data_IF_296968517631
#
_entry.id   IF_296968517631
#
_cell.length_a   1.000
_cell.length_b   1.000
_cell.length_c   1.000
_cell.angle_alpha   90.00
_cell.angle_beta   90.00
_cell.angle_gamma   90.00
#
_symmetry.space_group_name_H-M   'P 1'
#
loop_
_entity.id
_entity.type
_entity.pdbx_description
1 polymer ?
#
# COMPACT_ATOMS: atom_id res chain seq x y z
N UNK A 1 2.06 12.68 -9.60
CA UNK A 1 1.23 11.67 -9.55
C UNK A 1 2.19 10.67 -9.69
N UNK A 2 1.57 9.48 -8.85
CA UNK A 2 2.52 7.83 -8.60
C UNK A 2 1.23 6.80 -9.24
N UNK A 3 1.87 6.14 -10.10
CA UNK A 3 1.50 4.92 -10.48
C UNK A 3 2.16 3.56 -10.27
N UNK A 4 2.05 2.60 -10.34
CA UNK A 4 2.41 1.18 -10.13
C UNK A 4 2.61 0.88 -11.08
N UNK A 5 4.32 -0.02 -10.95
CA UNK A 5 5.29 -0.58 -12.34
C UNK A 5 5.75 -1.60 -11.95
N UNK A 6 5.52 -2.61 -12.65
CA UNK A 6 6.32 -4.21 -12.43
C UNK A 6 7.61 -3.76 -12.84
N UNK A 7 8.44 -4.21 -11.67
CA UNK A 7 9.95 -4.73 -12.20
C UNK A 7 10.45 -5.50 -13.30
N UNK A 8 11.42 -4.77 -14.16
CA UNK A 8 11.29 -5.57 -15.23
C UNK A 8 12.36 -6.63 -15.27
N UNK A 9 11.58 -7.93 -15.84
CA UNK A 9 12.08 -9.20 -16.05
C UNK A 9 11.06 -9.60 -17.03
N UNK A 10 11.35 -10.28 -18.71
CA UNK A 10 11.14 -10.77 -19.79
C UNK A 10 10.21 -11.55 -19.96
N UNK A 11 9.28 -12.17 -21.03
CA UNK A 11 7.97 -12.64 -20.78
C UNK A 11 8.00 -13.58 -21.96
N UNK A 12 7.07 -14.74 -22.29
CA UNK A 12 6.15 -15.34 -21.31
C UNK A 12 5.85 -16.66 -21.64
N UNK A 13 4.87 -17.31 -20.53
CA UNK A 13 3.37 -18.39 -20.93
C UNK A 13 2.42 -17.88 -20.70
N UNK A 14 1.48 -17.99 -21.72
CA UNK A 14 0.23 -17.99 -21.32
C UNK A 14 -0.58 -18.90 -20.62
N UNK A 15 -2.07 -18.74 -20.29
CA UNK A 15 -3.54 -19.36 -20.66
C UNK A 15 -3.92 -19.58 -19.04
N UNK A 16 -5.18 -19.50 -19.24
CA UNK A 16 -6.46 -18.51 -19.18
C UNK A 16 -8.10 -18.79 -18.66
N UNK A 17 -8.66 -18.17 -18.40
CA UNK A 17 -10.31 -18.00 -17.93
C UNK A 17 -10.34 -17.39 -16.46
N UNK A 18 -11.62 -17.02 -15.90
CA UNK A 18 -12.88 -16.39 -16.59
C UNK A 18 -13.62 -15.99 -15.05
N UNK A 19 -14.17 -14.73 -15.88
CA UNK A 19 -15.76 -14.27 -15.48
C UNK A 19 -15.90 -14.76 -13.92
N UNK A 20 -16.80 -13.62 -13.12
CA UNK A 20 -18.30 -13.86 -13.18
C UNK A 20 -18.82 -12.53 -12.30
N UNK A 21 -18.86 -10.93 -12.59
CA UNK A 21 -19.85 -10.13 -12.51
C UNK A 21 -20.85 -10.25 -11.02
N UNK A 22 -21.20 -8.97 -10.85
CA UNK A 22 -21.87 -7.89 -10.71
C UNK A 22 -22.74 -6.79 -10.70
N UNK A 23 -23.09 -5.47 -10.64
CA UNK A 23 -24.58 -4.90 -10.69
C UNK A 23 -24.51 -4.42 -9.52
N UNK A 24 -24.52 -2.99 -9.00
CA UNK A 24 -25.92 -1.66 -9.65
C UNK A 24 -25.65 -0.76 -9.52
N UNK A 25 -25.33 0.49 -10.37
CA UNK A 25 -25.99 1.74 -10.06
C UNK A 25 -27.08 1.87 -9.99
N UNK A 26 -28.02 2.46 -9.43
CA UNK A 26 -28.73 3.45 -9.62
C UNK A 26 -29.72 4.91 -8.70
N UNK A 27 -29.05 5.68 -9.17
CA UNK A 27 -29.44 7.50 -8.87
C UNK A 27 -31.24 7.19 -9.13
N UNK A 28 -31.99 7.86 -7.89
CA UNK A 28 -33.37 8.33 -7.95
C UNK A 28 -33.88 9.74 -7.21
N UNK A 29 -34.21 10.31 -8.46
CA UNK A 29 -35.03 11.55 -7.13
C UNK A 29 -35.72 11.92 -6.43
N UNK A 30 -35.04 12.94 -5.58
CA UNK A 30 -35.76 13.33 -3.59
C UNK A 30 -37.39 13.40 -4.31
N UNK A 31 -38.15 12.86 -3.52
CA UNK A 31 -39.72 13.36 -3.32
C UNK A 31 -39.82 13.11 -1.64
N UNK A 32 -40.05 14.60 -1.09
CA UNK A 32 -40.81 14.46 0.20
C UNK A 32 -41.78 13.76 0.28
N UNK A 33 -41.59 12.95 1.69
CA UNK A 33 -43.19 12.89 2.30
C UNK A 33 -42.50 12.71 3.87
N UNK A 34 -43.00 13.39 4.61
CA UNK A 34 -43.06 13.43 6.25
C UNK A 34 -43.21 11.86 6.63
N UNK A 35 -41.94 11.39 7.27
CA UNK A 35 -42.53 9.97 8.64
C UNK A 35 -41.79 10.43 9.48
N UNK A 36 -42.57 9.83 10.82
CA UNK A 36 -42.11 9.53 12.18
C UNK A 36 -40.62 10.04 12.68
N UNK A 37 -40.24 10.77 13.29
CA UNK A 37 -38.58 10.94 13.69
C UNK A 37 -38.74 9.49 14.65
N UNK A 38 -38.08 9.05 14.46
CA UNK A 38 -37.23 7.65 15.18
C UNK A 38 -35.94 8.24 15.44
N UNK A 39 -35.70 8.67 17.02
CA UNK A 39 -34.79 8.56 17.69
C UNK A 39 -33.15 7.63 16.91
N UNK A 40 -32.31 8.32 16.55
CA UNK A 40 -31.34 7.43 15.96
C UNK A 40 -30.95 6.62 17.20
N UNK A 41 -30.81 5.04 17.04
CA UNK A 41 -30.50 4.65 17.59
C UNK A 41 -28.65 4.71 17.33
N UNK A 42 -28.11 4.98 18.58
CA UNK A 42 -26.48 5.32 18.79
C UNK A 42 -25.78 3.77 17.83
N UNK A 43 -25.61 3.96 16.83
CA UNK A 43 -24.92 2.32 16.24
C UNK A 43 -23.33 2.58 17.20
N UNK A 44 -23.42 1.34 17.74
CA UNK A 44 -22.37 1.31 18.55
C UNK A 44 -21.27 1.85 17.21
N UNK A 45 -20.13 2.46 17.89
CA UNK A 45 -18.89 2.64 17.29
C UNK A 45 -18.16 1.05 17.32
N UNK A 46 -17.73 0.87 16.02
CA UNK A 46 -16.88 -0.51 16.29
C UNK A 46 -15.77 -0.16 16.93
N UNK A 47 -15.25 -0.79 17.65
CA UNK A 47 -13.89 -0.87 18.32
C UNK A 47 -12.83 -2.00 17.81
N UNK A 48 -11.90 -1.52 17.83
CA UNK A 48 -10.65 -2.87 17.46
C UNK A 48 -9.28 -2.26 17.55
N UNK A 49 -8.52 -3.05 18.38
CA UNK A 49 -7.48 -3.18 18.75
C UNK A 49 -6.64 -3.77 18.15
N UNK A 50 -5.31 -2.95 18.03
CA UNK A 50 -4.20 -3.21 16.71
C UNK A 50 -3.20 -3.10 17.79
N UNK A 51 -2.08 -4.33 17.83
CA UNK A 51 -0.75 -4.16 18.27
C UNK A 51 0.18 -4.28 17.51
N UNK A 52 1.09 -3.38 17.63
CA UNK A 52 2.37 -3.29 16.59
C UNK A 52 3.80 -3.77 17.33
N UNK A 53 4.33 -4.59 16.56
CA UNK A 53 5.37 -5.75 16.93
C UNK A 53 6.68 -5.25 15.37
N UNK A 54 7.84 -5.60 16.51
CA UNK A 54 8.86 -5.42 15.38
C UNK A 54 10.01 -5.12 15.75
N UNK A 55 11.55 -5.24 15.50
CA UNK A 55 12.51 -4.70 16.62
C UNK A 55 12.68 -3.24 17.03
N UNK A 56 13.28 -3.32 17.99
CA UNK A 56 14.17 -2.18 18.51
C UNK A 56 14.49 -0.86 17.08
N UNK A 57 14.10 0.12 17.40
CA UNK A 57 14.56 1.66 16.50
C UNK A 57 13.88 1.15 14.64
N UNK A 58 12.60 0.26 14.78
CA UNK A 58 12.11 0.13 13.41
C UNK A 58 11.32 0.63 13.15
N UNK A 59 10.86 2.00 13.78
CA UNK A 59 9.97 3.57 13.43
C UNK A 59 8.44 2.73 13.96
N UNK A 60 8.40 1.58 15.08
CA UNK A 60 6.97 1.28 15.21
C UNK A 60 5.83 2.84 16.05
N UNK A 61 6.83 3.54 17.08
CA UNK A 61 6.22 4.82 17.69
C UNK A 61 6.25 5.90 16.67
N UNK A 62 7.04 6.15 15.83
CA UNK A 62 6.64 6.95 14.87
C UNK A 62 5.59 6.70 13.99
N UNK A 63 5.65 5.12 13.54
CA UNK A 63 4.29 5.15 12.56
C UNK A 63 2.99 5.17 13.11
N UNK A 64 3.00 5.15 14.32
CA UNK A 64 1.63 4.82 15.22
C UNK A 64 1.05 6.43 15.66
N UNK A 65 2.55 7.34 15.77
CA UNK A 65 2.36 8.87 16.36
C UNK A 65 1.56 9.82 14.91
N UNK A 66 2.39 9.59 14.14
CA UNK A 66 2.27 10.08 12.68
C UNK A 66 0.33 10.06 11.98
N UNK A 67 0.11 7.99 12.23
CA UNK A 67 -1.09 7.71 12.13
C UNK A 67 -2.01 8.78 12.90
N UNK A 68 -2.28 8.92 14.32
CA UNK A 68 -2.75 9.64 15.18
C UNK A 68 -2.97 10.85 15.15
N UNK A 69 -1.68 11.48 14.77
CA UNK A 69 -1.53 13.18 15.00
C UNK A 69 -0.86 13.97 14.43
N UNK A 70 -0.65 12.79 12.90
CA UNK A 70 -0.55 13.95 11.65
C UNK A 70 1.05 14.74 11.32
N UNK A 71 2.16 14.58 12.66
CA UNK A 71 3.02 14.89 13.14
C UNK A 71 4.25 13.85 13.47
N UNK A 72 5.53 14.23 12.70
CA UNK A 72 6.29 13.55 12.62
C UNK A 72 7.22 13.80 14.20
N UNK A 73 7.77 12.64 14.80
CA UNK A 73 8.15 12.84 16.23
C UNK A 73 9.86 13.80 15.78
N UNK A 74 10.01 14.80 16.17
CA UNK A 74 11.76 15.19 15.77
C UNK A 74 12.85 14.31 17.41
N UNK A 75 11.92 14.09 18.28
CA UNK A 75 13.11 13.68 19.37
C UNK A 75 12.77 11.88 19.34
N UNK A 76 13.42 11.25 19.37
CA UNK A 76 13.50 9.59 19.46
C UNK A 76 13.38 9.21 21.35
N UNK A 77 12.36 8.47 21.76
CA UNK A 77 12.43 8.33 22.83
C UNK A 77 11.72 6.87 22.72
N UNK A 78 12.94 5.95 23.23
CA UNK A 78 12.38 4.78 23.37
C UNK A 78 10.89 4.22 23.80
N UNK A 79 10.18 3.58 23.46
CA UNK A 79 8.56 2.75 23.96
C UNK A 79 9.15 2.09 25.48
N UNK A 80 8.38 1.59 25.60
CA UNK A 80 8.16 0.65 26.59
C UNK A 80 6.93 0.30 26.54
N UNK A 81 5.56 0.76 26.94
CA UNK A 81 4.05 0.08 26.54
C UNK A 81 3.55 1.78 26.26
N UNK A 82 3.02 2.20 25.64
CA UNK A 82 1.94 2.87 24.65
C UNK A 82 0.44 2.56 24.61
N UNK A 83 -0.50 3.77 24.75
CA UNK A 83 -1.58 3.09 24.27
C UNK A 83 -2.24 4.43 23.68
N UNK A 84 -2.43 4.17 22.24
CA UNK A 84 -2.63 5.61 21.75
C UNK A 84 -4.37 5.26 20.92
N UNK A 85 -5.62 6.13 21.18
CA UNK A 85 -6.78 6.28 20.65
C UNK A 85 -7.52 6.57 19.34
N UNK A 86 -7.58 6.51 18.30
CA UNK A 86 -7.47 6.93 16.65
C UNK A 86 -9.12 6.77 16.21
N UNK A 87 -9.94 7.63 16.33
CA UNK A 87 -11.15 7.23 15.50
C UNK A 87 -10.89 7.78 14.25
N UNK A 88 -11.55 6.71 13.54
CA UNK A 88 -11.12 6.60 11.77
C UNK A 88 -12.67 6.52 10.89
N UNK A 89 -12.63 6.85 9.97
CA UNK A 89 -14.03 6.64 8.63
C UNK A 89 -12.91 5.24 8.15
N UNK A 90 -14.09 4.18 7.68
CA UNK A 90 -13.49 3.17 6.72
C UNK A 90 -15.46 2.84 6.38
N UNK A 91 -15.22 3.05 4.99
CA UNK A 91 -16.22 2.72 4.12
C UNK A 91 -17.88 3.52 4.48
N UNK A 92 -17.80 4.61 5.28
CA UNK A 92 -18.93 5.63 6.24
C UNK A 92 -19.43 4.66 7.77
N UNK A 93 -18.28 3.98 8.37
CA UNK A 93 -18.48 3.44 9.26
C UNK A 93 -17.45 4.05 10.13
N UNK A 94 -17.88 4.60 11.49
CA UNK A 94 -16.75 5.22 12.62
C UNK A 94 -16.26 4.06 12.91
N UNK A 95 -15.09 3.47 13.06
CA UNK A 95 -14.08 2.74 14.02
C UNK A 95 -13.61 3.04 14.75
N UNK A 96 -13.24 3.10 16.34
CA UNK A 96 -12.09 3.55 17.23
C UNK A 96 -11.24 2.19 17.08
N UNK A 97 -10.33 3.46 17.03
CA UNK A 97 -8.85 2.34 16.98
C UNK A 97 -8.51 2.33 18.15
N UNK A 98 -8.11 1.04 19.14
CA UNK A 98 -7.29 1.49 20.33
C UNK A 98 -5.71 0.27 19.45
N UNK A 99 -4.95 1.66 19.33
CA UNK A 99 -3.78 1.24 18.94
C UNK A 99 -2.26 1.06 20.30
N UNK A 100 -1.84 0.06 20.55
CA UNK A 100 -0.87 -0.46 20.88
C UNK A 100 0.90 -0.72 21.11
N UNK A 101 1.10 0.33 21.27
CA UNK A 101 2.78 0.31 20.84
C UNK A 101 3.91 -0.64 21.77
N UNK A 102 4.75 -1.32 21.43
CA UNK A 102 5.27 -2.27 22.23
C UNK A 102 7.27 -1.63 22.09
N UNK A 103 7.35 -1.90 22.84
CA UNK A 103 8.98 -2.13 23.18
C UNK A 103 9.57 -3.22 21.89
N UNK A 104 10.49 -3.14 21.20
CA UNK A 104 11.13 -3.88 20.30
C UNK A 104 12.40 -4.68 20.69
N UNK A 105 12.50 -4.24 22.30
CA UNK A 105 14.41 -4.77 22.56
C UNK A 105 13.98 -6.07 22.98
N UNK A 106 14.79 -7.19 23.18
CA UNK A 106 14.88 -8.10 24.17
C UNK A 106 14.30 -8.09 25.15
N UNK A 107 14.93 -6.88 26.22
CA UNK A 107 14.43 -6.65 27.84
C UNK A 107 13.42 -6.73 28.06
N UNK A 108 12.39 -6.55 27.08
CA UNK A 108 10.96 -6.64 27.00
C UNK A 108 10.02 -7.72 26.75
N UNK A 109 10.92 -8.40 26.16
CA UNK A 109 10.31 -9.80 25.78
C UNK A 109 9.40 -10.64 26.53
N UNK A 110 9.56 -10.72 28.12
CA UNK A 110 8.18 -11.33 28.90
C UNK A 110 7.37 -10.22 29.63
N UNK A 111 7.43 -8.84 28.91
CA UNK A 111 6.30 -7.95 29.20
C UNK A 111 5.04 -7.79 28.03
N UNK A 112 6.12 -7.89 26.77
CA UNK A 112 5.63 -7.68 25.93
C UNK A 112 3.85 -8.89 25.58
N UNK A 113 4.12 -9.77 25.79
CA UNK A 113 2.71 -10.67 26.00
C UNK A 113 1.29 -9.65 26.47
N UNK A 114 1.84 -9.28 27.51
CA UNK A 114 0.73 -8.67 28.30
C UNK A 114 -0.20 -7.42 27.11
N UNK A 115 0.28 -7.29 26.36
CA UNK A 115 -0.67 -6.48 25.47
C UNK A 115 -1.11 -7.63 24.12
N UNK A 116 -1.24 -8.83 23.97
CA UNK A 116 -1.48 -9.18 23.36
C UNK A 116 -3.02 -10.05 23.33
N UNK A 117 -3.34 -9.94 24.72
CA UNK A 117 -5.27 -10.42 25.11
C UNK A 117 -6.15 -9.31 24.04
N UNK A 118 -7.27 -10.46 23.47
CA UNK A 118 -7.80 -8.94 23.02
C UNK A 118 -7.43 -8.77 21.37
N UNK A 119 -7.03 -8.86 21.01
CA UNK A 119 -5.81 -8.21 19.73
C UNK A 119 -7.09 -8.95 18.36
N UNK A 120 -7.30 -7.59 17.88
CA UNK A 120 -7.95 -7.88 16.43
C UNK A 120 -7.59 -8.32 15.01
N UNK A 121 -6.15 -7.32 15.29
CA UNK A 121 -5.07 -7.16 14.01
C UNK A 121 -3.33 -6.96 14.81
N UNK A 122 -2.55 -7.22 14.30
CA UNK A 122 -1.09 -7.49 14.80
C UNK A 122 -0.77 -6.25 13.32
N UNK A 123 -0.07 -5.46 13.46
CA UNK A 123 1.32 -4.72 12.87
C UNK A 123 2.32 -5.46 12.69
N UNK A 124 3.00 -6.20 11.96
CA UNK A 124 4.63 -6.49 12.15
C UNK A 124 4.85 -5.90 11.44
N UNK A 125 5.97 -5.33 11.82
CA UNK A 125 7.30 -4.35 11.23
C UNK A 125 8.79 -4.38 11.35
N UNK A 126 9.22 -3.95 10.02
CA UNK A 126 10.57 -4.10 9.77
C UNK A 126 11.17 -3.00 9.65
N UNK A 127 12.25 -2.03 9.26
CA UNK A 127 13.08 -1.11 8.38
C UNK A 127 13.80 -1.26 7.34
N UNK A 128 13.64 -0.69 6.15
CA UNK A 128 14.34 -1.15 5.06
C UNK A 128 15.65 -1.13 5.40
N UNK A 129 16.23 -0.27 6.30
CA UNK A 129 17.52 0.10 6.64
C UNK A 129 18.34 -0.45 7.40
N UNK A 130 17.33 -1.88 7.95
CA UNK A 130 17.97 -2.72 8.54
C UNK A 130 17.77 -4.35 8.23
N UNK A 131 18.55 -5.04 7.35
CA UNK A 131 18.38 -5.93 7.02
C UNK A 131 18.14 -6.99 8.04
N UNK A 132 18.98 -7.36 9.61
CA UNK A 132 18.59 -8.05 10.44
C UNK A 132 17.16 -7.88 10.83
N UNK A 133 16.34 -7.11 10.91
CA UNK A 133 15.14 -6.32 11.19
C UNK A 133 14.11 -7.40 10.26
N UNK A 134 14.61 -7.33 9.14
CA UNK A 134 13.83 -8.09 8.66
C UNK A 134 13.78 -10.26 8.50
N UNK A 135 14.94 -9.97 8.90
CA UNK A 135 15.27 -11.49 8.88
C UNK A 135 14.77 -11.93 10.44
N UNK A 136 14.71 -11.07 11.39
CA UNK A 136 14.03 -11.45 12.68
C UNK A 136 12.43 -11.72 12.20
N UNK A 137 11.92 -11.35 10.91
CA UNK A 137 10.39 -11.65 10.84
C UNK A 137 10.14 -13.03 11.20
N UNK A 138 10.67 -13.89 10.00
CA UNK A 138 9.80 -15.42 10.13
C UNK A 138 11.07 -16.12 11.36
N UNK A 139 12.14 -15.60 12.25
CA UNK A 139 12.56 -16.34 13.26
C UNK A 139 12.39 -15.86 14.78
N UNK A 140 11.54 -14.99 15.14
CA UNK A 140 11.59 -14.16 16.03
C UNK A 140 10.15 -13.95 16.22
N UNK A 141 9.61 -12.78 15.32
CA UNK A 141 8.29 -12.24 15.51
C UNK A 141 7.18 -13.28 15.01
N UNK A 142 7.46 -13.74 13.88
CA UNK A 142 6.29 -14.72 13.32
C UNK A 142 5.94 -15.44 14.69
N UNK A 143 6.85 -16.54 15.01
CA UNK A 143 6.63 -17.35 16.09
C UNK A 143 6.19 -16.83 17.09
N UNK A 144 6.71 -15.77 17.71
CA UNK A 144 5.83 -15.10 19.15
C UNK A 144 4.42 -14.42 18.70
N UNK A 145 4.11 -13.99 17.77
CA UNK A 145 3.09 -13.40 17.06
C UNK A 145 2.16 -15.19 16.97
N UNK A 146 2.44 -16.01 16.22
CA UNK A 146 1.45 -17.21 16.57
C UNK A 146 1.51 -18.33 17.45
N UNK A 147 2.08 -17.99 18.77
CA UNK A 147 2.04 -18.76 19.49
C UNK A 147 1.03 -17.69 20.52
N UNK A 148 0.90 -16.36 20.48
CA UNK A 148 0.30 -15.80 21.75
C UNK A 148 -1.01 -15.74 20.96
N UNK A 149 -1.50 -15.26 19.63
CA UNK A 149 -2.44 -14.65 19.06
C UNK A 149 -2.59 -15.38 17.50
N UNK A 150 -2.75 -16.83 17.45
CA UNK A 150 -2.69 -17.75 17.05
C UNK A 150 -3.78 -17.70 15.35
N UNK A 151 -4.88 -16.87 15.09
CA UNK A 151 -5.99 -16.35 14.86
C UNK A 151 -6.30 -15.19 14.28
N UNK A 152 -5.22 -14.63 14.74
CA UNK A 152 -4.54 -13.32 14.33
C UNK A 152 -4.41 -12.81 13.40
N UNK A 153 -4.95 -11.96 12.45
CA UNK A 153 -4.44 -10.89 10.81
C UNK A 153 -3.26 -10.30 11.41
N UNK A 154 -2.17 -10.72 10.95
CA UNK A 154 -0.68 -10.19 10.59
C UNK A 154 -0.99 -8.95 9.65
N UNK A 155 -0.56 -7.87 9.57
CA UNK A 155 -0.09 -6.70 8.26
C UNK A 155 1.55 -6.75 8.57
N UNK A 156 2.06 -6.98 7.65
CA UNK A 156 4.08 -7.08 7.30
C UNK A 156 3.56 -5.58 6.73
N UNK A 157 4.68 -4.72 7.54
CA UNK A 157 4.91 -3.67 7.05
C UNK A 157 6.25 -3.10 7.16
N UNK A 158 6.65 -2.45 6.22
CA UNK A 158 8.14 -1.91 5.69
C UNK A 158 8.07 -0.36 5.94
N UNK A 159 9.23 -0.25 7.15
CA UNK A 159 9.24 1.10 7.59
C UNK A 159 10.69 2.22 7.07
N UNK A 160 10.64 2.94 7.13
CA UNK A 160 11.89 4.06 6.47
C UNK A 160 11.96 3.68 5.07
N UNK A 161 11.02 3.66 4.38
CA UNK A 161 11.12 3.25 2.70
C UNK A 161 12.14 4.38 1.96
N UNK A 162 12.18 5.86 2.51
CA UNK A 162 13.11 7.11 1.74
C UNK A 162 14.12 6.68 2.24
N UNK A 163 14.84 5.86 3.52
CA UNK A 163 16.31 5.58 3.34
C UNK A 163 16.68 4.26 2.40
N UNK A 164 15.83 3.85 1.85
CA UNK A 164 16.01 2.89 0.57
C UNK A 164 17.26 3.50 -0.44
N UNK A 165 16.87 4.25 -0.80
CA UNK A 165 18.38 5.05 -1.97
C UNK A 165 18.71 6.23 -1.34
N UNK A 166 19.05 6.13 0.25
CA UNK A 166 19.94 7.55 0.86
C UNK A 166 21.22 7.15 0.66
N UNK A 167 22.12 7.79 0.00
CA UNK A 167 23.52 7.55 0.21
C UNK A 167 24.41 7.46 1.45
N UNK A 168 23.94 7.96 1.97
CA UNK A 168 24.47 8.00 3.21
C UNK A 168 24.11 6.65 4.16
N UNK A 169 22.92 5.97 4.25
CA UNK A 169 22.76 4.89 4.71
C UNK A 169 23.20 4.05 4.01
N UNK A 170 23.01 4.04 2.90
CA UNK A 170 24.29 2.66 1.80
C UNK A 170 25.45 2.51 2.20
N UNK A 171 25.93 3.57 2.70
CA UNK A 171 27.68 3.27 2.84
C UNK A 171 27.65 3.42 4.05
N UNK A 172 26.87 3.89 4.82
CA UNK A 172 27.04 2.88 6.33
C UNK A 172 26.80 1.37 6.68
N UNK A 173 25.50 1.06 5.58
CA UNK A 173 25.39 -0.65 5.38
C UNK A 173 26.68 -1.02 4.64
N UNK A 174 26.87 -0.46 3.72
CA UNK A 174 28.26 -1.06 3.11
C UNK A 174 29.16 -1.43 3.97
N UNK A 175 29.78 -0.53 5.16
CA UNK A 175 30.94 -0.86 5.84
C UNK A 175 30.79 -1.94 6.34
N UNK A 176 29.70 -2.48 6.84
CA UNK A 176 28.94 -3.74 7.46
C UNK A 176 28.67 -5.24 6.36
N UNK A 177 28.75 -4.78 5.55
CA UNK A 177 28.80 -5.26 4.09
C UNK A 177 27.65 -6.02 4.15
N UNK A 178 26.62 -5.44 4.45
CA UNK A 178 25.10 -5.43 3.98
C UNK A 178 24.40 -4.24 3.14
N UNK A 179 23.26 -4.57 2.68
CA UNK A 179 22.75 -3.60 1.37
C UNK A 179 21.07 -3.76 2.30
N UNK A 180 20.19 -2.26 1.75
CA UNK A 180 19.09 -2.55 2.25
C UNK A 180 18.37 -3.56 1.76
N UNK A 181 17.10 -3.87 2.34
CA UNK A 181 16.01 -5.11 2.21
C UNK A 181 15.49 -4.78 1.02
N UNK A 182 15.51 -5.97 -0.21
CA UNK A 182 15.15 -5.56 -1.64
C UNK A 182 13.44 -6.25 -1.71
N UNK A 183 12.95 -5.76 -2.68
CA UNK A 183 10.72 -6.16 -3.09
C UNK A 183 11.14 -7.52 -2.86
N UNK A 184 12.60 -8.56 -3.29
CA UNK A 184 12.05 -9.97 -3.10
C UNK A 184 12.05 -10.81 -2.21
N UNK A 185 13.52 -10.37 -0.99
CA UNK A 185 13.89 -10.42 0.43
C UNK A 185 12.28 -10.48 0.96
N UNK A 186 11.76 -9.23 0.86
CA UNK A 186 10.32 -8.94 1.53
C UNK A 186 9.06 -10.08 1.16
N UNK A 187 9.04 -10.66 -0.22
CA UNK A 187 8.00 -11.93 -0.64
C UNK A 187 8.64 -12.88 0.19
N UNK A 188 10.00 -13.10 0.34
CA UNK A 188 10.02 -14.67 1.05
C UNK A 188 9.55 -14.72 3.22
N UNK A 189 9.54 -13.02 3.35
CA UNK A 189 8.84 -13.28 4.52
C UNK A 189 7.24 -13.34 4.68
N UNK A 190 6.68 -13.02 4.02
CA UNK A 190 5.61 -12.79 3.68
C UNK A 190 4.79 -14.72 3.50
N UNK A 191 5.79 -15.39 3.00
CA UNK A 191 5.72 -16.92 3.78
C UNK A 191 5.04 -17.39 4.65
N UNK A 192 6.03 -16.54 5.84
CA UNK A 192 5.75 -16.99 7.36
C UNK A 192 4.34 -16.04 7.56
N UNK A 193 4.28 -15.06 7.24
CA UNK A 193 2.71 -14.01 7.52
C UNK A 193 1.87 -14.14 7.59
N UNK A 194 1.17 -14.48 5.82
CA UNK A 194 0.42 -14.71 5.18
C UNK A 194 0.00 -15.93 4.16
N UNK A 195 -0.89 -16.44 4.33
CA UNK A 195 -1.72 -17.31 5.69
C UNK A 195 -1.07 -18.37 6.54
N UNK A 196 0.01 -18.14 6.15
CA UNK A 196 1.11 -19.11 6.87
C UNK A 196 1.23 -21.04 5.81
N UNK A 197 1.62 -21.84 6.64
CA UNK A 197 1.64 -23.59 5.95
C UNK A 197 2.32 -23.19 4.75
N UNK A 198 3.23 -22.72 4.41
CA UNK A 198 3.99 -23.17 2.92
C UNK A 198 3.26 -22.27 1.77
N UNK A 199 2.93 -21.40 1.97
CA UNK A 199 2.28 -20.48 1.42
C UNK A 199 3.29 -19.39 0.30
N UNK A 200 3.32 -19.67 -0.98
CA UNK A 200 4.41 -19.49 -1.59
C UNK A 200 3.06 -17.71 -2.40
N UNK A 201 3.62 -16.85 -2.14
CA UNK A 201 3.53 -15.22 -2.73
C UNK A 201 3.29 -15.61 -4.20
N UNK A 202 2.39 -16.16 -5.34
CA UNK A 202 2.34 -15.62 -6.61
C UNK A 202 1.77 -14.89 -6.94
N UNK A 203 2.61 -13.77 -6.53
CA UNK A 203 1.80 -12.23 -7.50
C UNK A 203 3.09 -11.32 -7.30
N UNK A 204 3.04 -10.58 -8.76
CA UNK A 204 4.03 -9.69 -8.89
C UNK A 204 4.24 -8.71 -7.36
N UNK A 205 5.56 -8.28 -7.42
CA UNK A 205 5.45 -6.81 -5.79
C UNK A 205 5.28 -5.71 -7.65
N UNK A 206 4.15 -4.67 -7.28
CA UNK A 206 4.35 -3.48 -7.64
C UNK A 206 5.54 -2.63 -6.69
N UNK A 207 5.69 -1.04 -7.47
CA UNK A 207 6.49 -0.22 -6.70
C UNK A 207 5.69 0.94 -7.12
N UNK A 208 5.27 2.29 -6.57
CA UNK A 208 4.96 3.30 -6.73
C UNK A 208 6.07 4.05 -7.28
N UNK A 209 5.93 4.30 -8.87
CA UNK A 209 6.64 5.36 -9.43
C UNK A 209 6.33 6.38 -9.72
N UNK A 210 7.03 7.82 -10.13
CA UNK A 210 6.62 9.04 -10.26
C UNK A 210 6.30 8.62 -12.35
N UNK A 211 5.57 9.53 -12.39
CA UNK A 211 4.43 9.12 -13.78
C UNK A 211 4.84 10.64 -14.48
N UNK A 212 4.69 11.27 -13.78
CA UNK A 212 5.21 13.54 -14.51
C UNK A 212 6.29 13.85 -13.72
N UNK A 213 6.41 15.08 -14.27
CA UNK A 213 7.30 15.54 -13.62
C UNK A 213 8.78 15.44 -14.10
N UNK A 214 10.18 15.92 -13.60
CA UNK A 214 11.44 15.59 -13.53
C UNK A 214 11.80 14.52 -13.66
N UNK A 215 11.06 13.46 -12.17
CA UNK A 215 11.48 12.61 -12.36
C UNK A 215 10.59 11.06 -12.53
N UNK A 216 9.91 11.94 -13.82
CA UNK A 216 8.75 10.34 -14.10
C UNK A 216 9.93 9.17 -14.72
N UNK A 217 9.57 8.35 -14.59
CA UNK A 217 10.35 7.15 -14.67
C UNK A 217 9.92 7.04 -16.28
N UNK A 218 11.37 6.53 -17.23
CA UNK A 218 11.37 5.92 -18.25
C UNK A 218 10.34 5.75 -19.21
N UNK A 219 9.56 4.72 -18.43
CA UNK A 219 8.61 3.85 -19.13
C UNK A 219 7.19 4.82 -19.54
N UNK A 220 7.10 5.69 -18.62
CA UNK A 220 5.82 6.64 -18.59
C UNK A 220 6.00 7.70 -19.34
N UNK A 221 7.77 7.86 -19.60
CA UNK A 221 8.09 8.94 -20.44
C UNK A 221 7.74 8.96 -22.03
N UNK A 222 8.32 7.44 -22.25
CA UNK A 222 7.85 6.91 -24.13
C UNK A 222 7.12 6.81 -23.92
N UNK A 223 5.56 6.01 -22.87
CA UNK A 223 3.86 5.88 -23.42
C UNK A 223 3.46 7.16 -23.37
N UNK A 224 3.99 8.15 -22.59
CA UNK A 224 3.29 9.64 -22.87
C UNK A 224 3.80 10.42 -23.91
N UNK A 225 4.77 9.95 -24.91
CA UNK A 225 5.53 10.58 -25.90
C UNK A 225 5.09 9.96 -27.18
N UNK A 226 5.26 8.63 -27.03
CA UNK A 226 4.24 7.96 -27.87
C UNK A 226 2.64 8.15 -28.00
N UNK A 227 1.81 7.94 -26.79
CA UNK A 227 0.28 8.52 -26.50
C UNK A 227 0.24 9.50 -26.15
N UNK A 228 0.57 10.34 -26.39
CA UNK A 228 0.01 11.48 -25.60
C UNK A 228 -1.32 12.57 -25.00
N UNK A 229 -2.28 11.78 -25.74
CA UNK A 229 -3.61 12.15 -25.07
C UNK A 229 -4.25 10.83 -25.41
N UNK A 230 -5.75 10.81 -24.02
CA UNK A 230 -6.64 9.75 -23.94
C UNK A 230 -7.27 9.77 -25.14
N UNK A 231 -8.11 8.30 -26.21
CA UNK A 231 -8.26 8.28 -27.28
C UNK A 231 -9.88 9.10 -26.65
N UNK A 232 -10.47 8.66 -25.98
CA UNK A 232 -11.48 9.14 -25.32
C UNK A 232 -11.51 10.84 -24.67
N UNK A 233 -10.89 11.17 -24.37
CA UNK A 233 -10.66 12.47 -24.02
C UNK A 233 -9.63 12.99 -24.40
N UNK A 234 -9.53 13.47 -25.43
CA UNK A 234 -8.10 14.46 -26.27
C UNK A 234 -8.19 15.98 -25.25
N UNK A 235 -9.35 15.89 -24.41
CA UNK A 235 -9.14 17.78 -24.36
C UNK A 235 -9.12 17.75 -22.28
N UNK A 236 -8.98 16.34 -22.03
CA UNK A 236 -8.66 16.68 -20.67
C UNK A 236 -7.57 17.25 -19.96
N UNK A 237 -7.94 17.97 -19.54
CA UNK A 237 -7.28 19.31 -19.26
C UNK A 237 -6.73 18.98 -17.23
N UNK A 238 -5.82 19.38 -17.18
CA UNK A 238 -5.98 19.29 -15.34
C UNK A 238 -6.99 20.48 -14.62
N UNK A 239 -7.93 20.02 -14.65
CA UNK A 239 -9.03 21.33 -14.44
C UNK A 239 -8.81 21.93 -13.10
N UNK A 240 -7.96 21.81 -12.50
CA UNK A 240 -7.57 22.43 -10.91
C UNK A 240 -6.01 22.57 -11.08
N UNK A 241 -5.25 23.63 -10.99
CA UNK A 241 -4.17 23.71 -10.79
C UNK A 241 -3.47 23.82 -9.57
N UNK A 242 -4.20 23.67 -8.45
CA UNK A 242 -4.23 23.34 -6.46
C UNK A 242 -4.07 22.13 -6.37
N UNK A 243 -4.10 21.19 -7.46
CA UNK A 243 -3.98 19.58 -7.07
C UNK A 243 -2.74 19.33 -8.24
N UNK A 244 -2.26 20.26 -8.63
CA UNK A 244 -0.90 19.62 -9.31
C UNK A 244 0.62 20.06 -8.36
N UNK A 245 0.74 18.81 -8.10
CA UNK A 245 2.04 18.75 -7.14
C UNK A 245 3.77 18.22 -7.61
N UNK A 246 3.45 18.25 -9.06
CA UNK A 246 4.79 17.92 -9.80
C UNK A 246 5.24 19.08 -10.70
N UNK A 247 6.85 19.08 -11.09
CA UNK A 247 7.17 19.95 -12.08
C UNK A 247 8.12 19.63 -12.63
N UNK A 248 8.49 19.75 -14.07
CA UNK A 248 7.64 20.26 -15.16
C UNK A 248 5.98 20.18 -15.14
N UNK A 249 5.21 20.87 -15.65
CA UNK A 249 3.34 20.50 -16.07
C UNK A 249 3.64 20.25 -17.52
N UNK A 250 3.59 19.20 -18.29
CA UNK A 250 3.36 18.99 -19.74
C UNK A 250 2.22 18.52 -20.22
N UNK A 251 1.84 19.04 -21.32
CA UNK A 251 0.32 18.49 -21.52
C UNK A 251 -0.13 16.86 -22.11
N UNK A 252 0.46 16.03 -21.96
CA UNK A 252 0.69 14.89 -22.00
C UNK A 252 0.99 13.91 -20.87
N UNK A 253 0.65 14.86 -19.32
CA UNK A 253 0.52 14.70 -18.24
C UNK A 253 -0.59 13.84 -18.34
N UNK A 254 -0.61 12.21 -16.95
CA UNK A 254 -1.26 11.40 -16.31
C UNK A 254 -1.88 12.45 -15.68
N UNK A 255 -3.39 12.88 -15.80
CA UNK A 255 -4.52 13.64 -15.63
C UNK A 255 -4.99 13.06 -14.07
N UNK A 256 -4.81 11.70 -13.95
CA UNK A 256 -5.79 10.87 -12.92
C UNK A 256 -5.33 9.64 -12.80
N UNK A 257 -5.18 8.88 -11.47
CA UNK A 257 -5.12 7.43 -11.12
C UNK A 257 -6.12 6.67 -12.21
N UNK A 258 -6.09 5.16 -12.72
CA UNK A 258 -7.10 4.90 -13.90
C UNK A 258 -6.96 5.11 -15.15
N UNK A 259 -5.62 5.83 -15.78
CA UNK A 259 -6.20 6.26 -17.20
C UNK A 259 -4.43 4.92 -17.52
N UNK A 260 -5.26 3.93 -18.31
CA UNK A 260 -4.69 2.82 -18.79
C UNK A 260 -3.95 3.00 -20.00
N UNK A 261 -2.97 2.51 -20.18
CA UNK A 261 -2.23 2.43 -21.58
C UNK A 261 -2.62 0.73 -22.24
N UNK A 262 -2.62 0.67 -23.15
CA UNK A 262 -2.46 -0.60 -24.00
C UNK A 262 -1.53 -0.83 -24.64
N UNK A 263 -0.83 -1.61 -24.55
CA UNK A 263 0.27 -2.45 -25.31
C UNK A 263 0.12 -3.43 -25.85
N UNK A 264 0.80 -3.36 -27.07
CA UNK A 264 0.59 -4.77 -28.19
C UNK A 264 1.64 -5.58 -27.86
N UNK A 265 1.60 -6.78 -28.06
CA UNK A 265 2.84 -7.87 -27.99
C UNK A 265 3.88 -7.76 -28.98
N UNK A 266 3.91 -7.09 -29.63
CA UNK A 266 5.03 -6.56 -29.71
C UNK A 266 5.71 -5.33 -29.23
N UNK A 267 5.48 -4.89 -28.00
CA UNK A 267 5.63 -4.07 -27.21
C UNK A 267 5.46 -2.57 -27.28
N UNK A 268 4.76 -2.78 -29.05
CA UNK A 268 4.51 -0.50 -29.23
C UNK A 268 2.94 -0.84 -28.40
N UNK A 269 3.02 0.76 -27.89
CA UNK A 269 2.55 1.52 -27.55
C UNK A 269 0.62 1.45 -28.76
N UNK A 270 -0.54 1.14 -28.07
CA UNK A 270 -1.37 0.91 -28.88
C UNK A 270 -2.33 1.65 -29.13
N UNK A 271 -2.87 2.35 -27.21
CA UNK A 271 -4.13 3.51 -27.54
C UNK A 271 -4.10 4.02 -25.79
N UNK A 272 -4.11 5.19 -25.17
CA UNK A 272 -4.80 5.53 -24.32
C UNK A 272 -5.84 5.89 -23.75
N UNK A 273 -6.27 5.53 -22.42
CA UNK A 273 -7.57 5.69 -21.94
C UNK A 273 -7.71 6.23 -21.07
N UNK A 274 -8.86 6.80 -21.29
CA UNK A 274 -8.88 7.89 -19.76
C UNK A 274 -9.86 7.24 -18.74
N UNK A 275 -9.46 7.89 -17.56
CA UNK A 275 -10.17 7.42 -16.18
C UNK A 275 -11.57 6.78 -16.57
N UNK A 276 -12.36 7.50 -17.81
CA UNK A 276 -13.68 7.48 -17.50
C UNK A 276 -13.89 6.16 -18.46
N UNK A 277 -13.18 5.96 -19.22
CA UNK A 277 -13.18 4.86 -20.50
C UNK A 277 -13.48 3.25 -19.25
N UNK A 278 -14.55 2.31 -19.62
CA UNK A 278 -14.90 1.31 -19.36
C UNK A 278 -13.33 0.57 -19.06
N UNK A 279 -13.07 -0.53 -18.41
CA UNK A 279 -11.82 -1.57 -18.39
C UNK A 279 -12.37 -2.97 -19.82
N UNK A 280 -13.97 -2.82 -19.42
CA UNK A 280 -14.76 -3.75 -20.26
C UNK A 280 -14.14 -3.80 -21.64
N UNK A 281 -14.35 -2.33 -22.09
CA UNK A 281 -14.42 -2.24 -22.97
C UNK A 281 -13.65 -2.07 -24.25
N UNK A 282 -12.47 -1.99 -23.36
CA UNK A 282 -10.44 -2.32 -23.99
C UNK A 282 -10.66 -3.98 -24.29
N UNK A 283 -11.79 -5.00 -24.35
CA UNK A 283 -11.35 -6.12 -24.59
C UNK A 283 -11.23 -6.08 -26.21
N UNK A 284 -12.42 -5.43 -27.10
CA UNK A 284 -12.60 -5.46 -28.19
C UNK A 284 -11.09 -5.00 -29.11
N UNK A 285 -10.18 -3.97 -28.23
CA UNK A 285 -8.92 -3.44 -28.29
C UNK A 285 -8.09 -4.79 -28.39
N UNK A 286 -8.11 -5.26 -27.29
CA UNK A 286 -7.24 -6.73 -27.34
C UNK A 286 -7.07 -7.52 -28.03
N UNK A 287 -8.36 -8.09 -28.20
CA UNK A 287 -8.77 -9.01 -29.06
C UNK A 287 -8.06 -8.99 -30.86
N UNK A 288 -8.18 -7.88 -31.13
CA UNK A 288 -7.56 -7.01 -32.56
C UNK A 288 -5.87 -7.16 -32.35
N UNK A 289 -5.35 -6.74 -31.38
CA UNK A 289 -4.21 -6.65 -31.41
C UNK A 289 -3.32 -8.17 -30.90
N UNK A 290 -4.15 -9.14 -30.57
CA UNK A 290 -4.12 -11.12 -30.58
C UNK A 290 -4.14 -11.71 -31.65
N UNK A 291 -4.10 -10.80 -32.61
CA UNK A 291 -4.63 -11.58 -34.16
C UNK A 291 -3.36 -11.46 -35.03
#
# INVERSE_FOLDING_TARGET
MRAWTRLAFDPPRCFPFSAIAGVWAQRRRKRRRRRKQRSPAVMAAIRKKLVIVGDGACGKTCLLIVFSKDQFPEVYVPTVFENYVADIEVDGKQVELALWDTAGQEDYDRLRPLSYPDTDVILMCFSTDSPDSLENIPEKWTPEVKHFCPNVPIILVGNKKDLRNDEHTRRELAKMKQENATNEEILNSLKYVRPGNGYEPNFTVFEKCEVNGENAHPLFKFLKDELPYPHDDAVSLMANPQNIIWSPVCRNDISWNFEKFLIGPDGKPFKRYSRRFETIKIQDDIEKLLQ
#
